data_IF_883881789533
#
_entry.id   IF_883881789533
#
_cell.length_a   1.000
_cell.length_b   1.000
_cell.length_c   1.000
_cell.angle_alpha   90.00
_cell.angle_beta   90.00
_cell.angle_gamma   90.00
#
_symmetry.space_group_name_H-M   'P 1'
#
loop_
_entity.id
_entity.type
_entity.pdbx_description
1 polymer ?
#
# COMPACT_ATOMS: atom_id res chain seq x y z
N UNK A 1 83.29 -34.98 22.63
CA UNK A 1 82.21 -34.54 23.73
C UNK A 1 81.47 -33.78 23.34
N UNK A 2 80.35 -33.62 22.55
CA UNK A 2 79.09 -33.58 22.72
C UNK A 2 78.30 -32.59 23.85
N UNK A 3 77.49 -31.36 22.97
CA UNK A 3 76.70 -31.37 23.73
C UNK A 3 76.35 -30.05 22.89
N UNK A 4 74.69 -29.47 23.09
CA UNK A 4 73.58 -30.07 22.64
C UNK A 4 72.78 -29.07 22.00
N UNK A 5 72.35 -29.37 20.89
CA UNK A 5 71.75 -28.08 19.82
C UNK A 5 70.10 -28.07 20.47
N UNK A 6 69.94 -26.46 20.98
CA UNK A 6 68.98 -26.26 21.44
C UNK A 6 67.93 -26.11 20.20
N UNK A 7 67.06 -27.73 20.62
CA UNK A 7 65.63 -27.59 20.15
C UNK A 7 64.67 -26.58 20.01
N UNK A 8 64.37 -25.84 18.90
CA UNK A 8 63.29 -24.88 18.91
C UNK A 8 61.97 -25.36 18.85
N UNK A 9 61.37 -26.21 19.71
CA UNK A 9 59.57 -26.65 20.11
C UNK A 9 58.79 -25.35 19.65
N UNK A 10 58.34 -25.87 18.22
CA UNK A 10 57.01 -25.15 17.27
C UNK A 10 56.16 -25.30 18.82
N UNK A 11 55.65 -23.99 18.88
CA UNK A 11 54.22 -23.67 19.66
C UNK A 11 52.90 -24.38 18.87
N UNK A 12 52.12 -24.94 19.43
CA UNK A 12 50.81 -25.57 18.67
C UNK A 12 50.10 -24.14 18.54
N UNK A 13 50.12 -24.00 16.96
CA UNK A 13 48.64 -22.97 17.01
C UNK A 13 47.54 -22.84 17.95
N UNK A 14 47.26 -21.33 18.51
CA UNK A 14 46.10 -21.23 18.39
C UNK A 14 44.94 -21.67 17.82
N UNK A 15 43.72 -22.42 18.09
CA UNK A 15 42.82 -22.33 17.32
C UNK A 15 41.87 -20.37 17.21
N UNK A 16 41.39 -20.50 15.86
CA UNK A 16 41.40 -19.51 15.15
C UNK A 16 40.23 -19.29 15.69
N UNK A 17 39.62 -18.15 16.02
CA UNK A 17 38.58 -17.56 17.02
C UNK A 17 37.09 -17.85 16.07
N UNK A 18 36.71 -18.27 16.53
CA UNK A 18 35.14 -19.14 16.18
C UNK A 18 34.65 -17.61 15.29
N UNK A 19 33.67 -17.84 13.53
CA UNK A 19 33.21 -17.11 13.45
C UNK A 19 32.07 -16.30 14.61
N UNK A 20 32.35 -14.49 14.34
CA UNK A 20 31.05 -14.25 15.04
C UNK A 20 29.69 -14.95 14.62
N UNK A 21 29.41 -15.03 15.43
CA UNK A 21 27.89 -15.58 15.06
C UNK A 21 26.98 -14.70 14.29
N UNK A 22 26.88 -15.23 12.82
CA UNK A 22 26.27 -14.31 11.99
C UNK A 22 24.73 -13.42 12.67
N UNK A 23 24.73 -11.96 12.80
CA UNK A 23 24.11 -11.02 13.49
C UNK A 23 22.44 -12.08 13.47
N UNK A 24 21.77 -12.52 14.29
CA UNK A 24 20.23 -13.32 13.67
C UNK A 24 19.94 -11.96 13.73
N UNK A 25 19.40 -11.11 12.48
CA UNK A 25 18.69 -9.90 12.91
C UNK A 25 17.33 -10.06 12.95
N UNK A 26 16.62 -11.06 13.38
CA UNK A 26 15.52 -11.45 13.47
C UNK A 26 15.39 -11.95 15.08
N UNK A 27 16.24 -11.99 15.64
CA UNK A 27 16.35 -12.37 17.06
C UNK A 27 16.88 -11.20 17.68
N UNK A 28 17.85 -10.39 17.37
CA UNK A 28 17.76 -9.46 17.80
C UNK A 28 17.12 -8.29 17.61
N UNK A 29 15.45 -7.93 16.06
CA UNK A 29 14.51 -7.10 16.47
C UNK A 29 13.47 -7.85 17.17
N UNK A 30 13.40 -9.23 17.64
CA UNK A 30 12.74 -9.93 18.56
C UNK A 30 12.94 -9.36 20.10
N UNK A 31 14.45 -9.44 20.46
CA UNK A 31 14.89 -8.63 21.76
C UNK A 31 14.84 -7.23 21.81
N UNK A 32 14.53 -6.43 20.67
CA UNK A 32 14.59 -5.05 20.95
C UNK A 32 12.81 -5.19 21.72
N UNK A 33 12.03 -5.49 20.34
CA UNK A 33 10.10 -5.65 20.40
C UNK A 33 9.94 -6.02 21.57
N UNK A 34 10.30 -7.02 22.45
CA UNK A 34 10.39 -7.78 23.77
C UNK A 34 9.50 -9.34 23.35
N UNK A 35 8.66 -8.81 22.19
CA UNK A 35 7.64 -10.32 21.70
C UNK A 35 7.67 -10.37 20.24
N UNK A 36 8.02 -11.26 19.63
CA UNK A 36 7.61 -11.61 18.63
C UNK A 36 5.86 -10.90 17.76
N UNK A 37 4.86 -11.08 18.94
CA UNK A 37 3.74 -10.81 18.54
C UNK A 37 3.82 -9.11 18.20
N UNK A 38 4.13 -8.37 19.03
CA UNK A 38 4.67 -6.89 18.89
C UNK A 38 5.03 -6.02 17.35
N UNK A 39 6.20 -7.33 17.31
CA UNK A 39 6.95 -6.82 15.62
C UNK A 39 5.96 -7.25 14.74
N UNK A 40 5.21 -8.13 14.66
CA UNK A 40 4.51 -8.57 13.41
C UNK A 40 2.78 -7.82 13.64
N UNK A 41 2.61 -7.13 15.09
CA UNK A 41 1.94 -6.64 14.54
C UNK A 41 1.85 -4.79 14.43
N UNK A 42 3.07 -4.58 14.50
CA UNK A 42 3.83 -3.43 13.89
C UNK A 42 3.85 -3.48 12.19
N UNK A 43 4.30 -4.52 11.81
CA UNK A 43 4.75 -4.73 10.95
C UNK A 43 3.86 -4.83 9.95
N UNK A 44 2.77 -5.53 10.42
CA UNK A 44 0.90 -5.76 9.77
C UNK A 44 0.32 -3.92 9.11
N UNK A 45 0.99 -3.34 10.83
CA UNK A 45 0.31 -2.05 10.70
C UNK A 45 1.15 -1.05 9.54
N UNK A 46 2.13 -1.33 9.37
CA UNK A 46 3.23 -0.30 8.49
C UNK A 46 3.10 -1.10 7.44
N UNK A 47 2.48 -2.17 6.98
CA UNK A 47 2.65 -2.51 5.56
C UNK A 47 1.41 -1.73 4.74
N UNK A 48 -0.01 -2.17 5.96
CA UNK A 48 -0.96 -1.53 5.13
C UNK A 48 -1.11 -0.14 5.40
N UNK A 49 -0.39 0.72 6.40
CA UNK A 49 -0.40 2.54 5.97
C UNK A 49 0.60 2.11 4.60
N UNK A 50 1.67 2.07 4.31
CA UNK A 50 2.40 1.92 2.85
C UNK A 50 1.84 1.64 2.17
N UNK A 51 0.70 0.45 1.35
CA UNK A 51 0.22 0.09 0.45
C UNK A 51 -1.23 1.01 0.30
N UNK A 52 -2.13 1.78 1.26
CA UNK A 52 -2.86 2.67 1.24
C UNK A 52 -2.51 3.72 0.59
N UNK A 53 -1.36 4.17 0.68
CA UNK A 53 -1.04 5.64 -0.48
C UNK A 53 -0.20 5.33 -1.02
N UNK A 54 0.34 3.99 -1.85
CA UNK A 54 0.89 3.56 -2.77
C UNK A 54 0.33 3.90 -4.05
N UNK A 55 1.02 4.16 -5.50
CA UNK A 55 0.34 4.16 -6.73
C UNK A 55 0.71 2.38 -6.87
N UNK A 56 -0.30 2.15 -7.73
CA UNK A 56 -0.37 0.88 -8.12
C UNK A 56 -0.62 -0.10 -7.06
N UNK A 57 -0.19 -1.41 -7.67
CA UNK A 57 -0.62 -2.96 -7.25
C UNK A 57 0.80 -3.64 -7.33
N UNK A 58 2.22 -3.00 -7.66
CA UNK A 58 3.31 -4.41 -7.17
C UNK A 58 3.65 -3.89 -6.07
N UNK A 59 3.58 -5.44 -5.54
CA UNK A 59 3.80 -5.83 -4.43
C UNK A 59 4.92 -7.05 -3.59
N UNK A 60 5.40 -7.18 -5.10
CA UNK A 60 6.96 -8.27 -4.72
C UNK A 60 7.95 -8.12 -3.88
N UNK A 61 8.10 -7.10 -3.69
CA UNK A 61 9.04 -6.75 -2.44
C UNK A 61 8.51 -6.89 -0.88
N UNK A 62 6.82 -6.35 -0.27
CA UNK A 62 6.27 -7.02 -0.11
C UNK A 62 6.28 -8.48 0.40
N UNK A 63 5.64 -9.17 -0.56
CA UNK A 63 5.76 -10.47 -0.83
C UNK A 63 7.04 -11.51 0.14
N UNK A 64 8.33 -10.76 -0.34
CA UNK A 64 9.36 -11.65 -0.34
C UNK A 64 9.75 -11.72 1.25
N UNK A 65 9.51 -10.27 1.63
CA UNK A 65 9.46 -10.06 3.17
C UNK A 65 8.25 -10.86 3.94
N UNK A 66 7.07 -10.66 3.81
CA UNK A 66 6.25 -11.39 4.75
C UNK A 66 6.49 -13.41 4.19
N UNK A 67 7.39 -13.72 3.13
CA UNK A 67 7.43 -15.25 3.05
C UNK A 67 8.58 -15.22 4.07
N UNK A 68 9.72 -14.75 4.36
CA UNK A 68 10.92 -14.58 5.18
C UNK A 68 10.12 -14.40 6.25
N UNK A 69 9.21 -13.73 6.87
CA UNK A 69 8.58 -13.77 7.71
C UNK A 69 7.95 -14.86 8.18
N UNK A 70 7.14 -15.43 7.56
CA UNK A 70 6.34 -17.03 7.45
C UNK A 70 7.15 -18.00 7.79
N UNK A 71 8.65 -18.16 7.32
CA UNK A 71 9.27 -19.04 7.09
C UNK A 71 9.98 -19.21 8.90
N UNK A 72 9.34 -18.00 9.66
CA UNK A 72 10.47 -17.73 10.88
C UNK A 72 9.48 -18.43 11.84
N UNK A 73 7.76 -17.39 12.08
CA UNK A 73 7.23 -17.29 12.88
C UNK A 73 5.62 -17.57 12.65
N UNK A 74 6.06 -18.54 11.61
CA UNK A 74 4.33 -19.32 11.41
C UNK A 74 3.26 -18.46 10.58
N UNK A 75 2.45 -19.14 9.53
CA UNK A 75 1.54 -18.64 9.20
C UNK A 75 0.13 -17.38 9.90
N UNK A 76 -0.07 -18.21 11.22
CA UNK A 76 -0.96 -17.90 11.75
C UNK A 76 -1.30 -16.96 12.19
N UNK A 77 0.15 -16.04 12.71
CA UNK A 77 0.64 -14.56 13.29
C UNK A 77 0.62 -13.73 11.90
N UNK A 78 0.95 -14.09 10.81
CA UNK A 78 1.22 -13.08 10.06
C UNK A 78 -0.60 -13.15 8.89
N UNK A 79 -1.59 -13.72 9.34
CA UNK A 79 -2.81 -13.82 8.91
C UNK A 79 -3.04 -12.11 8.17
N UNK A 80 -3.17 -11.18 8.98
CA UNK A 80 -3.32 -9.84 8.84
C UNK A 80 -2.56 -9.33 7.64
N UNK A 81 -1.26 -9.32 7.81
CA UNK A 81 -0.15 -9.52 6.35
C UNK A 81 -0.46 -9.85 5.53
N UNK A 82 -1.37 -10.84 5.26
CA UNK A 82 -1.26 -11.53 4.20
C UNK A 82 -2.78 -11.34 3.29
N UNK A 83 -3.69 -11.03 4.51
CA UNK A 83 -5.34 -10.39 4.18
C UNK A 83 -4.50 -9.40 3.43
N UNK A 84 -4.29 -8.28 4.23
CA UNK A 84 -3.93 -6.69 3.43
C UNK A 84 -3.06 -7.42 1.79
N UNK A 85 -1.95 -7.94 1.56
CA UNK A 85 -1.37 -8.26 0.51
C UNK A 85 -2.81 -8.74 -0.45
N UNK A 86 -3.64 -9.75 -0.35
CA UNK A 86 -4.16 -10.31 -0.69
C UNK A 86 -5.44 -9.16 -1.55
N UNK A 87 -5.71 -8.48 -0.86
CA UNK A 87 -6.79 -7.60 -0.52
C UNK A 87 -6.30 -6.78 -1.78
N UNK A 88 -5.15 -6.05 -1.54
CA UNK A 88 -3.92 -4.99 -2.94
C UNK A 88 -4.06 -5.79 -4.48
N UNK A 89 -3.71 -7.35 -4.53
CA UNK A 89 -3.83 -8.10 -5.42
C UNK A 89 -5.08 -8.40 -6.29
N UNK A 90 -6.45 -8.31 -5.37
CA UNK A 90 -7.88 -8.81 -5.51
C UNK A 90 -7.88 -7.05 -6.32
N UNK A 91 -7.79 -5.99 -5.57
CA UNK A 91 -8.17 -4.85 -5.89
C UNK A 91 -7.53 -4.51 -7.46
N UNK A 92 -6.35 -4.80 -7.82
CA UNK A 92 -5.84 -4.93 -9.13
C UNK A 92 -6.78 -5.41 -10.02
N UNK A 93 -7.40 -6.31 -9.83
CA UNK A 93 -8.18 -7.38 -10.37
C UNK A 93 -9.77 -7.09 -11.01
N UNK A 94 -10.11 -6.47 -9.67
CA UNK A 94 -11.49 -5.81 -9.48
C UNK A 94 -11.48 -4.36 -10.97
N UNK A 95 -10.20 -3.60 -10.73
CA UNK A 95 -10.02 -2.65 -11.40
C UNK A 95 -9.84 -2.72 -12.92
N UNK A 96 -9.11 -3.72 -13.41
CA UNK A 96 -9.57 -4.18 -14.50
C UNK A 96 -10.62 -4.85 -15.27
N UNK A 97 -10.86 -5.55 -14.28
CA UNK A 97 -12.40 -6.01 -14.37
C UNK A 97 -13.53 -5.13 -14.93
N UNK A 98 -13.70 -4.03 -13.87
CA UNK A 98 -14.27 -2.84 -14.30
C UNK A 98 -14.05 -2.18 -15.07
N UNK A 99 -12.57 -1.84 -15.61
CA UNK A 99 -12.74 -1.35 -16.87
C UNK A 99 -13.17 -2.44 -18.03
N UNK A 100 -12.63 -3.07 -18.24
CA UNK A 100 -13.08 -3.81 -19.83
C UNK A 100 -14.73 -3.95 -19.18
N UNK A 101 -15.12 -4.27 -18.28
CA UNK A 101 -16.87 -4.35 -18.19
C UNK A 101 -17.45 -3.31 -19.06
N UNK A 102 -16.43 -1.96 -18.75
CA UNK A 102 -17.09 -0.88 -19.21
C UNK A 102 -16.63 -0.54 -20.65
N UNK A 103 -15.86 -0.52 -21.56
CA UNK A 103 -15.45 -0.99 -22.81
C UNK A 103 -16.01 -2.08 -23.78
N UNK A 104 -16.32 -3.09 -22.92
CA UNK A 104 -17.62 -3.86 -23.48
C UNK A 104 -18.71 -3.50 -23.96
N UNK A 105 -19.28 -2.19 -22.69
CA UNK A 105 -20.40 -1.79 -22.76
C UNK A 105 -20.55 -0.40 -23.90
N UNK A 106 -19.54 0.41 -23.74
CA UNK A 106 -19.26 1.43 -25.07
C UNK A 106 -19.38 1.25 -25.98
N UNK A 107 -18.61 -0.22 -26.68
CA UNK A 107 -18.45 -0.59 -27.72
C UNK A 107 -19.97 -1.26 -28.25
N UNK A 108 -20.75 -2.14 -27.10
CA UNK A 108 -21.77 -2.23 -27.74
C UNK A 108 -23.15 -1.19 -27.76
N UNK A 109 -22.53 -0.14 -27.44
CA UNK A 109 -23.55 0.95 -27.44
C UNK A 109 -23.49 2.46 -28.14
N UNK A 110 -23.69 2.55 -29.79
CA UNK A 110 -23.24 4.17 -29.89
C UNK A 110 -24.04 4.93 -29.18
N UNK A 111 -24.73 4.58 -27.80
CA UNK A 111 -26.04 5.75 -27.32
C UNK A 111 -25.29 6.28 -26.29
N UNK A 112 -24.03 5.57 -25.90
CA UNK A 112 -23.22 5.66 -24.45
C UNK A 112 -22.63 7.46 -24.48
N UNK A 113 -23.14 8.75 -24.33
CA UNK A 113 -22.21 10.06 -24.46
C UNK A 113 -21.69 9.88 -23.90
N UNK A 114 -20.31 10.58 -24.89
CA UNK A 114 -18.75 10.66 -24.34
C UNK A 114 -19.11 11.58 -22.94
N UNK A 115 -18.04 11.22 -21.96
CA UNK A 115 -18.34 11.73 -20.56
C UNK A 115 -17.97 13.18 -21.12
N UNK A 116 -19.21 13.97 -20.49
CA UNK A 116 -19.12 15.33 -20.81
C UNK A 116 -18.00 16.04 -20.05
N UNK A 117 -17.45 17.30 -20.95
CA UNK A 117 -16.26 17.66 -20.39
C UNK A 117 -15.71 18.09 -18.99
N UNK A 118 -16.73 17.98 -18.19
CA UNK A 118 -16.55 17.69 -16.86
C UNK A 118 -16.45 17.00 -15.78
N UNK A 119 -16.59 15.66 -16.51
CA UNK A 119 -16.70 14.64 -15.98
C UNK A 119 -15.41 13.87 -15.81
N UNK A 120 -14.91 12.84 -14.59
CA UNK A 120 -13.58 12.50 -14.25
C UNK A 120 -13.79 11.06 -15.11
N UNK A 121 -12.95 10.69 -16.34
CA UNK A 121 -13.08 9.42 -16.24
C UNK A 121 -12.71 8.94 -15.34
N UNK A 122 -13.34 7.32 -15.42
CA UNK A 122 -12.84 6.09 -14.06
C UNK A 122 -11.22 5.51 -14.47
N UNK A 123 -11.18 5.49 -15.65
CA UNK A 123 -9.47 5.17 -16.16
C UNK A 123 -8.28 6.64 -15.47
N UNK A 124 -8.58 7.31 -15.00
CA UNK A 124 -7.84 8.26 -14.00
C UNK A 124 -7.56 7.89 -12.23
N UNK A 125 -9.16 6.81 -12.28
CA UNK A 125 -9.08 6.63 -11.10
C UNK A 125 -8.12 5.16 -10.50
N UNK A 126 -7.91 5.12 -9.45
CA UNK A 126 -7.14 3.48 -9.28
C UNK A 126 -8.20 3.52 -7.76
N UNK A 127 -8.27 2.15 -6.74
CA UNK A 127 -9.14 2.25 -5.85
C UNK A 127 -8.48 0.79 -5.52
N UNK A 128 -7.95 1.42 -3.97
CA UNK A 128 -7.38 -0.24 -3.27
C UNK A 128 -8.57 0.08 -2.43
N UNK A 129 -8.72 -1.66 -2.20
CA UNK A 129 -10.12 -1.96 -1.53
C UNK A 129 -9.78 -3.09 -1.12
N UNK A 130 -9.80 -2.34 1.00
CA UNK A 130 -9.31 -2.86 1.99
C UNK A 130 -10.30 -3.33 2.94
N UNK A 131 -10.04 -4.89 3.31
CA UNK A 131 -10.79 -5.59 4.08
C UNK A 131 -10.85 -4.61 5.72
N UNK A 132 -11.79 -4.38 6.14
CA UNK A 132 -11.90 -3.24 7.29
C UNK A 132 -11.49 -3.96 8.48
N UNK A 133 -11.29 -4.96 9.14
CA UNK A 133 -11.01 -5.70 10.16
C UNK A 133 -9.39 -5.62 10.42
N UNK A 134 -8.73 -6.28 8.80
CA UNK A 134 -7.00 -6.08 8.64
C UNK A 134 -6.49 -4.99 8.45
N UNK A 135 -6.83 -3.95 8.51
CA UNK A 135 -6.53 -2.48 7.72
C UNK A 135 -6.33 -1.28 8.87
N UNK A 136 -5.85 -1.13 9.63
CA UNK A 136 -5.85 -0.83 11.06
C UNK A 136 -5.97 1.28 10.69
N UNK A 137 -5.32 1.60 9.67
CA UNK A 137 -5.44 2.97 9.16
C UNK A 137 -6.62 2.97 8.11
N UNK A 138 -7.29 2.17 7.67
CA UNK A 138 -8.99 2.40 7.36
C UNK A 138 -9.69 2.44 8.38
N UNK A 139 -9.79 0.98 9.35
CA UNK A 139 -10.13 1.39 10.64
C UNK A 139 -10.41 2.44 11.59
N UNK A 140 -9.48 2.90 11.81
CA UNK A 140 -9.00 4.32 12.15
C UNK A 140 -9.59 5.18 11.42
N UNK A 141 -9.64 5.58 10.35
CA UNK A 141 -9.99 6.72 9.57
C UNK A 141 -11.83 6.55 9.30
N UNK A 142 -12.66 5.44 9.41
CA UNK A 142 -14.05 5.15 9.78
C UNK A 142 -14.63 5.44 11.00
N UNK A 143 -13.69 5.22 12.07
CA UNK A 143 -14.29 5.26 13.41
C UNK A 143 -13.65 6.99 13.47
N UNK A 144 -13.51 8.00 12.57
CA UNK A 144 -12.45 9.02 13.17
C UNK A 144 -14.25 9.88 13.50
N UNK A 145 -14.00 11.21 14.53
CA UNK A 145 -15.25 11.79 14.23
C UNK A 145 -15.26 12.95 12.96
N UNK A 146 -14.19 13.25 12.93
CA UNK A 146 -13.80 14.11 11.70
C UNK A 146 -15.22 14.35 10.58
N UNK A 147 -15.73 15.42 10.32
CA UNK A 147 -15.90 15.06 9.23
C UNK A 147 -15.52 14.79 7.44
N UNK A 148 -16.39 13.88 7.02
CA UNK A 148 -15.93 13.25 5.84
C UNK A 148 -15.08 14.37 4.79
N UNK A 149 -14.13 14.25 4.21
CA UNK A 149 -13.68 14.97 3.49
C UNK A 149 -14.83 15.28 1.88
N UNK A 150 -14.86 16.93 1.76
CA UNK A 150 -15.84 16.93 1.10
C UNK A 150 -15.09 17.35 -0.15
N UNK A 151 -15.46 16.10 -1.36
CA UNK A 151 -14.73 15.70 -2.49
C UNK A 151 -15.42 16.93 -3.95
N UNK A 152 -14.60 17.38 -4.54
CA UNK A 152 -14.90 18.04 -5.70
C UNK A 152 -16.31 17.05 -6.46
N UNK A 153 -17.31 17.41 -7.10
CA UNK A 153 -18.09 16.98 -7.46
C UNK A 153 -17.95 15.94 -8.93
N UNK A 154 -17.02 16.36 -9.41
CA UNK A 154 -16.18 15.28 -10.62
C UNK A 154 -15.77 14.13 -9.82
N UNK A 155 -14.75 14.21 -8.85
CA UNK A 155 -14.50 13.15 -8.40
C UNK A 155 -15.48 12.16 -7.90
N UNK A 156 -16.40 13.02 -6.53
CA UNK A 156 -17.39 12.33 -6.02
C UNK A 156 -18.05 11.23 -6.65
N UNK A 157 -18.75 12.11 -7.76
CA UNK A 157 -19.37 11.00 -9.07
C UNK A 157 -18.85 9.86 -9.79
N UNK A 158 -17.46 10.21 -9.86
CA UNK A 158 -16.25 9.14 -10.64
C UNK A 158 -16.41 8.25 -9.43
N UNK A 159 -16.33 8.14 -7.81
CA UNK A 159 -16.18 7.48 -6.69
C UNK A 159 -17.48 6.67 -6.59
N UNK A 160 -18.58 7.80 -6.82
CA UNK A 160 -19.77 6.65 -6.81
C UNK A 160 -20.41 5.77 -8.28
N UNK A 161 -19.69 6.08 -9.26
CA UNK A 161 -19.76 5.31 -10.59
C UNK A 161 -18.68 4.04 -10.18
N UNK A 162 -17.66 4.23 -10.11
CA UNK A 162 -16.50 3.00 -9.49
C UNK A 162 -17.41 1.75 -8.63
N UNK A 163 -17.95 2.51 -7.54
CA UNK A 163 -19.36 1.78 -6.51
C UNK A 163 -19.96 0.55 -6.79
N UNK A 164 -20.38 1.64 -7.93
CA UNK A 164 -21.83 0.87 -8.65
C UNK A 164 -21.62 -0.41 -9.61
N UNK A 165 -20.35 0.09 -10.24
CA UNK A 165 -19.61 -1.07 -10.81
C UNK A 165 -19.05 -2.22 -10.22
N UNK A 166 -18.37 -1.77 -8.89
CA UNK A 166 -17.73 -2.87 -7.65
C UNK A 166 -19.22 -3.70 -6.93
N UNK A 167 -19.97 -2.95 -7.13
CA UNK A 167 -21.48 -3.43 -6.38
C UNK A 167 -21.76 -4.39 -7.35
N UNK A 168 -22.18 -4.52 -9.18
CA UNK A 168 -22.47 -5.32 -9.91
C UNK A 168 -21.25 -6.54 -9.77
N UNK A 169 -20.24 -6.55 -9.90
CA UNK A 169 -19.47 -7.37 -10.08
C UNK A 169 -19.31 -8.36 -8.35
N UNK A 170 -19.63 -7.89 -7.19
CA UNK A 170 -19.19 -8.16 -5.85
C UNK A 170 -20.47 -7.99 -4.71
N UNK A 171 -21.52 -8.19 -5.57
CA UNK A 171 -22.93 -8.40 -4.76
C UNK A 171 -23.03 -9.49 -3.53
N UNK A 172 -23.77 -8.64 -2.66
CA UNK A 172 -24.38 -7.83 -1.83
C UNK A 172 -23.59 -7.07 -1.49
N UNK A 173 -21.95 -6.90 -1.77
CA UNK A 173 -21.09 -5.76 -1.23
C UNK A 173 -21.53 -4.34 -1.37
N UNK A 174 -21.31 -3.83 -0.81
CA UNK A 174 -20.64 -2.35 -1.31
C UNK A 174 -19.65 -1.64 -0.40
N UNK A 175 -19.02 -0.54 -1.35
CA UNK A 175 -18.06 0.14 -0.90
C UNK A 175 -17.77 1.38 0.24
N UNK A 176 -16.81 1.42 0.66
CA UNK A 176 -17.50 2.89 1.76
C UNK A 176 -15.85 3.44 1.36
N UNK A 177 -15.79 4.68 1.00
CA UNK A 177 -14.80 5.54 0.55
C UNK A 177 -14.54 6.03 1.62
N UNK A 178 -12.67 5.90 2.13
CA UNK A 178 -12.09 7.01 2.54
C UNK A 178 -11.24 7.77 1.90
N UNK A 179 -11.52 8.57 1.67
CA UNK A 179 -10.70 9.70 0.50
C UNK A 179 -9.51 10.74 1.76
N UNK A 180 -9.87 10.55 2.54
CA UNK A 180 -8.31 10.96 3.17
C UNK A 180 -7.64 10.34 3.14
N UNK A 181 -7.42 9.21 3.13
CA UNK A 181 -6.20 8.17 2.99
C UNK A 181 -5.61 8.03 1.63
N UNK A 182 -6.26 8.58 0.50
CA UNK A 182 -5.87 8.57 -0.70
C UNK A 182 -4.66 9.35 -1.29
N UNK A 183 -4.78 9.08 -2.32
CA UNK A 183 -3.06 10.15 -2.93
C UNK A 183 -3.73 10.60 -4.40
N UNK A 184 -3.16 11.77 -4.69
CA UNK A 184 -4.02 12.32 -5.83
C UNK A 184 -2.65 12.67 -6.95
N UNK A 185 -2.58 12.80 -7.83
CA UNK A 185 -1.78 13.48 -8.96
C UNK A 185 -2.26 14.75 -9.71
N UNK A 186 -1.46 16.24 -9.39
CA UNK A 186 -2.21 16.92 -10.05
C UNK A 186 -1.18 17.66 -11.10
N UNK A 187 -1.90 18.53 -11.53
CA UNK A 187 -0.84 19.37 -12.75
C UNK A 187 -1.29 20.91 -12.73
N UNK A 188 -0.93 21.85 -11.75
CA UNK A 188 -0.83 22.94 -11.95
C UNK A 188 -0.20 23.87 -12.78
N UNK A 189 -1.54 24.48 -13.32
CA UNK A 189 -0.91 25.97 -14.01
C UNK A 189 -0.75 27.16 -13.82
N UNK A 190 0.44 27.63 -13.58
CA UNK A 190 0.84 28.64 -12.98
C UNK A 190 0.83 30.04 -13.82
N UNK A 191 0.61 30.85 -14.40
CA UNK A 191 1.10 31.69 -15.29
C UNK A 191 1.30 30.69 -16.64
N UNK A 192 2.91 30.80 -16.72
CA UNK A 192 3.53 30.08 -17.96
C UNK A 192 4.08 28.76 -17.40
N UNK A 193 4.17 28.56 -16.24
CA UNK A 193 5.13 27.18 -15.74
C UNK A 193 3.78 26.27 -15.15
N UNK A 194 4.19 25.13 -15.80
CA UNK A 194 3.27 23.97 -15.46
C UNK A 194 3.93 22.75 -14.77
N UNK A 195 3.59 22.66 -13.64
CA UNK A 195 4.32 21.78 -12.46
C UNK A 195 3.27 20.33 -12.16
N UNK A 196 3.93 19.36 -11.56
CA UNK A 196 2.95 18.04 -11.41
C UNK A 196 3.27 18.08 -9.89
N UNK A 197 2.33 17.74 -9.13
CA UNK A 197 2.43 17.22 -7.94
C UNK A 197 1.93 15.63 -7.50
N UNK A 198 2.53 15.32 -6.74
CA UNK A 198 1.41 14.50 -5.61
C UNK A 198 1.22 14.73 -4.30
N UNK A 199 -0.42 14.93 -4.07
CA UNK A 199 -0.71 15.12 -3.30
C UNK A 199 -1.50 14.40 -2.17
N UNK A 200 -1.64 14.35 -0.90
CA UNK A 200 -2.69 14.02 -0.06
C UNK A 200 -4.51 15.45 -0.93
N UNK A 201 -5.24 13.95 -0.92
CA UNK A 201 -6.50 14.44 -1.38
C UNK A 201 -7.40 15.86 -0.81
N UNK A 202 -7.16 16.12 0.58
CA UNK A 202 -7.19 17.32 1.50
C UNK A 202 -6.40 18.54 0.65
N UNK A 203 -5.35 18.11 0.44
CA UNK A 203 -4.61 19.49 -0.34
C UNK A 203 -5.36 20.21 -1.98
N UNK A 204 -5.66 18.49 -2.93
CA UNK A 204 -6.11 19.11 -3.73
C UNK A 204 -7.06 19.20 -3.75
N UNK A 205 -8.56 19.40 -2.39
CA UNK A 205 -9.58 20.23 -2.55
C UNK A 205 -9.28 21.54 -2.23
N UNK A 206 -8.26 22.02 -1.40
CA UNK A 206 -8.10 22.95 -0.66
C UNK A 206 -7.53 23.78 -2.74
N UNK A 207 -6.94 23.51 -3.17
CA UNK A 207 -6.40 23.98 -4.53
C UNK A 207 -7.33 24.11 -4.95
N UNK A 208 -8.51 23.13 -5.19
CA UNK A 208 -9.51 23.50 -6.40
C UNK A 208 -10.67 24.56 -5.97
N UNK A 209 -10.35 24.43 -4.62
CA UNK A 209 -11.55 25.83 -4.45
C UNK A 209 -11.07 27.27 -4.95
N UNK A 210 -10.00 27.67 -4.82
CA UNK A 210 -9.13 28.90 -5.05
C UNK A 210 -9.32 28.91 -6.73
N UNK A 211 -9.21 27.93 -7.63
CA UNK A 211 -9.61 27.79 -9.08
C UNK A 211 -10.95 28.30 -9.30
N UNK A 212 -11.98 27.83 -8.36
CA UNK A 212 -13.50 28.58 -8.55
C UNK A 212 -13.60 30.28 -8.07
N UNK A 213 -12.91 30.58 -7.05
CA UNK A 213 -13.05 31.61 -6.64
C UNK A 213 -11.83 32.98 -7.67
N UNK A 214 -10.97 32.47 -8.28
CA UNK A 214 -10.44 33.40 -9.16
C UNK A 214 -11.38 33.91 -10.50
N UNK A 215 -12.36 34.35 -10.40
CA UNK A 215 -13.48 34.47 -11.63
C UNK A 215 -13.46 35.95 -10.84
#
# INVERSE_FOLDING_TARGET
>A
MQTSARDRKARPGSPLPAPLPCVDVPALLVSIFGSPDALIKEYARSLAARLVQRRGFDTEAEERTLEMLRARFGDARLAAAMVVLRDVADSRRIGAAIRAAREKRRGASDLCPAPRAKELPLEALSATIASRLYWPSVAEEAASKTPPLRLPAPVAAALDRYGREYHRLKAPRRLRWAPALGVVSLELCLGDETREFEVAPVLAAVVLAFQRQAR
#
